data_IF_494589454940
#
_entry.id   IF_494589454940
#
_cell.length_a   1.000
_cell.length_b   1.000
_cell.length_c   1.000
_cell.angle_alpha   90.00
_cell.angle_beta   90.00
_cell.angle_gamma   90.00
#
_symmetry.space_group_name_H-M   'P 1'
#
loop_
_entity.id
_entity.type
_entity.pdbx_description
1 polymer ?
#
# COMPACT_ATOMS: atom_id res chain seq x y z
N UNK A 1 8.01 16.44 -39.06
CA UNK A 1 9.73 16.22 -39.36
C UNK A 1 10.40 15.49 -38.47
N UNK A 2 10.31 16.12 -37.03
CA UNK A 2 11.32 16.30 -36.29
C UNK A 2 10.85 14.73 -35.55
N UNK A 3 9.75 14.57 -35.13
CA UNK A 3 9.36 12.89 -34.88
C UNK A 3 9.68 11.40 -36.10
N UNK A 4 9.90 11.34 -37.03
CA UNK A 4 10.04 10.30 -37.93
C UNK A 4 11.67 10.06 -37.29
N UNK A 5 12.34 11.07 -37.22
CA UNK A 5 13.63 10.58 -36.46
C UNK A 5 14.20 9.61 -35.37
N UNK A 6 13.28 10.03 -34.70
CA UNK A 6 13.52 9.31 -33.30
C UNK A 6 13.09 7.81 -33.10
N UNK A 7 14.64 7.16 -33.08
CA UNK A 7 14.22 5.33 -32.53
C UNK A 7 13.36 5.25 -31.66
N UNK A 8 13.05 6.06 -30.86
CA UNK A 8 12.70 5.34 -29.64
C UNK A 8 11.54 6.26 -28.95
N UNK A 9 10.32 6.76 -29.27
CA UNK A 9 9.71 7.39 -28.67
C UNK A 9 9.03 7.41 -27.11
N UNK A 10 8.98 6.09 -26.87
CA UNK A 10 8.79 5.84 -25.34
C UNK A 10 9.70 6.40 -24.55
N UNK A 11 11.04 6.84 -24.95
CA UNK A 11 12.05 6.93 -24.30
C UNK A 11 12.18 8.92 -23.76
N UNK A 12 11.26 9.44 -24.32
CA UNK A 12 11.21 10.92 -24.31
C UNK A 12 9.58 11.17 -23.53
N UNK A 13 8.98 10.04 -23.88
CA UNK A 13 7.44 10.60 -23.60
C UNK A 13 7.32 9.69 -22.16
N UNK A 14 6.58 10.80 -21.27
CA UNK A 14 5.99 10.39 -20.21
C UNK A 14 5.37 9.51 -20.18
N UNK A 15 4.18 9.27 -21.29
CA UNK A 15 2.96 8.55 -21.19
C UNK A 15 2.64 8.48 -22.63
N UNK A 16 1.50 8.38 -22.93
CA UNK A 16 0.33 7.82 -23.61
C UNK A 16 -1.17 7.69 -23.73
N UNK A 17 -1.65 8.33 -24.46
CA UNK A 17 -2.78 8.87 -24.70
C UNK A 17 -3.54 8.64 -25.85
N UNK A 18 -4.78 7.86 -25.23
CA UNK A 18 -5.47 7.12 -26.58
C UNK A 18 -6.70 7.05 -26.63
N UNK A 19 -7.35 7.69 -27.32
CA UNK A 19 -8.70 8.18 -27.76
C UNK A 19 -9.16 7.03 -28.84
N UNK A 20 -10.29 5.80 -28.26
CA UNK A 20 -10.23 4.50 -28.42
C UNK A 20 -11.48 3.67 -27.90
N UNK A 21 -12.00 2.88 -28.63
CA UNK A 21 -12.63 2.28 -28.01
C UNK A 21 -11.33 1.06 -27.13
N UNK A 22 -11.82 0.15 -26.11
CA UNK A 22 -10.65 -0.05 -25.03
C UNK A 22 -10.07 -1.48 -25.44
N UNK A 23 -11.29 -2.29 -26.13
CA UNK A 23 -10.65 -3.65 -26.63
C UNK A 23 -9.73 -3.31 -28.04
N UNK A 24 -10.22 -2.48 -28.53
CA UNK A 24 -9.88 -2.41 -30.16
C UNK A 24 -8.28 -1.45 -29.51
N UNK A 25 -7.97 -0.68 -28.61
CA UNK A 25 -6.70 -0.33 -28.05
C UNK A 25 -5.96 -1.13 -27.92
N UNK A 26 -6.43 -1.99 -26.68
CA UNK A 26 -5.44 -3.14 -26.50
C UNK A 26 -5.29 -4.19 -27.14
N UNK A 27 -6.08 -4.25 -28.20
CA UNK A 27 -5.32 -5.25 -29.27
C UNK A 27 -4.27 -4.86 -30.05
N UNK A 28 -4.39 -3.33 -30.30
CA UNK A 28 -3.13 -3.15 -31.09
C UNK A 28 -2.26 -2.66 -30.10
N UNK A 29 -2.20 -2.03 -29.07
CA UNK A 29 -1.30 -2.33 -28.25
C UNK A 29 -0.36 -3.29 -27.49
N UNK A 30 -1.03 -4.48 -27.63
CA UNK A 30 -0.29 -5.66 -27.25
C UNK A 30 0.97 -6.08 -27.68
N UNK A 31 1.78 -5.60 -29.06
CA UNK A 31 2.29 -5.59 -30.20
C UNK A 31 3.53 -4.68 -29.36
N UNK A 32 3.31 -4.06 -28.76
CA UNK A 32 4.72 -2.95 -27.85
C UNK A 32 4.72 -3.06 -26.57
N UNK A 33 3.64 -3.64 -25.53
CA UNK A 33 3.87 -3.40 -24.45
C UNK A 33 3.15 -4.74 -23.65
N UNK A 34 3.45 -5.77 -24.56
CA UNK A 34 3.40 -6.73 -24.14
C UNK A 34 4.15 -7.18 -23.21
N UNK A 35 4.15 -7.78 -22.11
CA UNK A 35 4.86 -8.45 -21.02
C UNK A 35 5.81 -7.40 -20.56
N UNK A 36 5.27 -5.82 -20.42
CA UNK A 36 5.84 -4.83 -20.07
C UNK A 36 5.21 -4.09 -18.92
N UNK A 37 3.97 -4.47 -18.61
CA UNK A 37 3.26 -3.04 -17.72
C UNK A 37 2.88 -4.07 -16.24
N UNK A 38 3.70 -3.20 -15.49
CA UNK A 38 3.92 -3.51 -13.93
C UNK A 38 2.71 -3.42 -13.17
N UNK A 39 1.65 -2.38 -13.95
CA UNK A 39 0.50 -1.47 -12.78
C UNK A 39 -0.37 -1.58 -14.01
N UNK A 40 -1.94 -2.44 -13.78
CA UNK A 40 -3.21 -2.09 -14.17
C UNK A 40 -3.82 -1.28 -12.90
N UNK A 41 -5.03 -0.43 -13.94
CA UNK A 41 -5.89 -0.07 -12.97
C UNK A 41 -6.61 -0.07 -13.68
N UNK A 42 -7.78 -0.23 -13.39
CA UNK A 42 -9.11 0.34 -14.09
C UNK A 42 -10.46 1.02 -12.98
N UNK A 43 -11.25 1.58 -13.83
CA UNK A 43 -12.52 1.85 -13.24
C UNK A 43 -13.21 1.96 -14.23
N UNK A 44 -13.81 0.36 -14.31
CA UNK A 44 -14.79 0.18 -15.24
C UNK A 44 -16.74 0.68 -14.76
N UNK A 45 -17.31 0.88 -15.92
CA UNK A 45 -18.78 1.43 -15.60
C UNK A 45 -19.37 0.95 -14.23
N UNK A 46 -19.83 1.12 -13.83
CA UNK A 46 -20.51 0.46 -12.38
C UNK A 46 -21.82 -0.32 -12.83
N UNK A 47 -22.19 0.28 -13.75
CA UNK A 47 -24.07 -0.64 -14.06
C UNK A 47 -24.63 -0.11 -13.28
N UNK A 48 -24.88 1.29 -12.62
CA UNK A 48 -25.67 1.81 -11.93
C UNK A 48 -27.07 2.67 -12.57
N UNK A 49 -28.09 1.75 -11.78
CA UNK A 49 -29.56 2.98 -12.54
C UNK A 49 -29.10 4.38 -12.87
N UNK A 50 -28.46 5.19 -11.86
CA UNK A 50 -28.76 6.35 -11.50
C UNK A 50 -27.49 6.65 -12.42
N UNK A 51 -26.66 6.19 -12.92
CA UNK A 51 -25.48 6.88 -13.46
C UNK A 51 -25.62 7.73 -14.84
N UNK A 52 -25.29 9.24 -14.50
CA UNK A 52 -25.33 9.89 -16.10
C UNK A 52 -24.30 9.52 -17.06
N UNK A 53 -23.33 9.01 -16.77
CA UNK A 53 -22.22 8.65 -17.68
C UNK A 53 -22.80 8.19 -18.53
N UNK A 54 -22.14 8.55 -20.32
CA UNK A 54 -22.38 8.54 -21.28
C UNK A 54 -22.32 6.92 -21.96
N UNK A 55 -21.66 6.12 -21.08
CA UNK A 55 -22.02 4.48 -20.92
C UNK A 55 -23.11 4.28 -20.94
N UNK A 56 -23.53 3.08 -21.71
CA UNK A 56 -25.09 2.74 -21.40
C UNK A 56 -25.19 1.73 -20.17
N UNK A 57 -25.47 2.66 -18.91
CA UNK A 57 -25.57 1.66 -17.65
C UNK A 57 -27.14 1.06 -17.80
N UNK A 58 -27.27 0.07 -16.87
CA UNK A 58 -28.37 -0.54 -17.05
C UNK A 58 -28.49 -1.58 -18.05
N UNK A 59 -27.14 -2.05 -18.14
CA UNK A 59 -27.01 -3.50 -19.25
C UNK A 59 -27.27 -4.73 -18.59
N UNK A 60 -28.07 -5.88 -19.01
CA UNK A 60 -28.24 -7.02 -18.42
C UNK A 60 -27.04 -7.67 -17.78
N UNK A 61 -26.93 -8.14 -16.49
CA UNK A 61 -25.68 -8.56 -15.68
C UNK A 61 -24.88 -9.70 -16.66
N UNK A 62 -25.85 -10.19 -17.83
CA UNK A 62 -24.49 -10.68 -18.24
C UNK A 62 -24.01 -9.96 -19.39
N UNK A 63 -24.92 -8.89 -19.88
CA UNK A 63 -23.69 -8.14 -21.05
C UNK A 63 -22.85 -7.16 -20.39
N UNK A 64 -23.18 -6.87 -18.87
CA UNK A 64 -22.08 -5.71 -18.35
C UNK A 64 -20.54 -7.02 -18.17
N UNK A 65 -20.95 -8.56 -17.97
CA UNK A 65 -19.99 -9.56 -17.57
C UNK A 65 -19.30 -9.63 -18.98
N UNK A 66 -19.72 -9.83 -19.76
CA UNK A 66 -19.06 -10.16 -21.34
C UNK A 66 -18.38 -9.28 -21.69
N UNK A 67 -18.94 -7.66 -21.07
CA UNK A 67 -18.09 -6.23 -21.63
C UNK A 67 -16.68 -6.22 -20.64
N UNK A 68 -16.71 -6.82 -19.77
CA UNK A 68 -15.30 -7.03 -18.72
C UNK A 68 -14.56 -8.17 -18.66
N UNK A 69 -14.65 -8.92 -19.40
CA UNK A 69 -14.63 -10.17 -19.51
C UNK A 69 -13.42 -10.18 -20.97
N UNK A 70 -14.16 -9.19 -21.73
CA UNK A 70 -13.58 -9.13 -22.95
C UNK A 70 -12.34 -8.75 -23.07
N UNK A 71 -12.22 -7.74 -22.42
CA UNK A 71 -11.13 -6.74 -21.56
C UNK A 71 -10.36 -7.78 -20.47
N UNK A 72 -10.31 -8.10 -19.90
CA UNK A 72 -9.93 -9.99 -18.91
C UNK A 72 -9.49 -10.86 -19.37
N UNK A 73 -9.95 -10.89 -20.84
CA UNK A 73 -9.18 -12.24 -21.52
C UNK A 73 -7.76 -11.47 -22.21
N UNK A 74 -7.81 -10.61 -22.66
CA UNK A 74 -6.76 -9.52 -22.93
C UNK A 74 -5.37 -9.64 -22.08
N UNK A 75 -6.14 -8.90 -20.72
CA UNK A 75 -4.88 -8.24 -20.15
C UNK A 75 -3.81 -9.03 -19.46
N UNK A 76 -3.77 -9.89 -18.98
CA UNK A 76 -2.48 -11.00 -18.82
C UNK A 76 -1.28 -11.01 -20.24
N UNK A 77 -1.57 -10.83 -21.41
CA UNK A 77 -0.78 -10.45 -21.95
C UNK A 77 0.17 -9.42 -21.77
N UNK A 78 -0.46 -8.23 -20.95
CA UNK A 78 0.46 -7.11 -20.75
C UNK A 78 1.08 -7.18 -19.56
N UNK A 79 0.98 -8.18 -18.84
CA UNK A 79 1.50 -8.06 -17.56
C UNK A 79 3.44 -8.57 -17.33
N UNK A 80 3.73 -7.91 -16.65
CA UNK A 80 5.20 -7.54 -16.67
C UNK A 80 5.60 -8.88 -15.35
N UNK A 81 6.91 -9.81 -15.08
CA UNK A 81 6.95 -10.72 -14.65
C UNK A 81 6.41 -10.39 -12.99
N UNK A 82 6.72 -9.34 -12.82
CA UNK A 82 6.35 -8.28 -11.24
C UNK A 82 4.83 -7.60 -11.40
N UNK A 83 3.47 -7.67 -11.33
CA UNK A 83 2.36 -7.19 -11.70
C UNK A 83 1.14 -7.00 -10.20
N UNK A 84 0.88 -5.95 -10.71
CA UNK A 84 -0.88 -5.93 -9.43
C UNK A 84 -1.49 -5.40 -10.35
N UNK A 85 -3.13 -5.64 -10.73
CA UNK A 85 -4.00 -4.87 -11.25
C UNK A 85 -5.20 -4.77 -10.48
N UNK A 86 -5.11 -3.55 -10.44
CA UNK A 86 -6.17 -2.88 -9.36
C UNK A 86 -7.97 -2.86 -10.31
N UNK A 87 -8.77 -3.04 -9.89
CA UNK A 87 -10.37 -3.14 -10.16
C UNK A 87 -10.96 -2.22 -9.46
N UNK A 88 -11.71 -1.18 -9.28
CA UNK A 88 -12.88 -0.10 -8.61
C UNK A 88 -13.89 -0.64 -9.18
N UNK A 89 -14.81 -0.73 -8.14
CA UNK A 89 -16.11 -1.64 -8.06
C UNK A 89 -17.24 -0.81 -6.78
N UNK A 90 -18.07 -0.86 -7.29
CA UNK A 90 -19.30 -0.23 -6.23
C UNK A 90 -20.38 -1.55 -5.86
N UNK A 91 -21.34 -1.88 -5.13
CA UNK A 91 -21.97 -2.60 -4.44
C UNK A 91 -22.54 -3.41 -5.30
N UNK A 92 -22.81 -2.64 -6.65
CA UNK A 92 -24.15 -3.09 -7.73
C UNK A 92 -23.90 -4.83 -8.45
N UNK A 93 -21.99 -4.17 -8.46
CA UNK A 93 -21.30 -5.47 -9.54
C UNK A 93 -20.36 -5.78 -8.50
N UNK A 94 -20.17 -5.82 -7.58
CA UNK A 94 -19.17 -6.23 -6.52
C UNK A 94 -19.25 -8.25 -6.50
N UNK A 95 -20.08 -8.68 -6.04
CA UNK A 95 -20.02 -10.16 -5.95
C UNK A 95 -19.78 -10.63 -7.36
N UNK A 96 -20.82 -10.19 -8.36
CA UNK A 96 -20.41 -10.66 -9.80
C UNK A 96 -19.03 -10.44 -10.32
N UNK A 97 -18.53 -9.32 -10.47
CA UNK A 97 -16.95 -9.17 -10.61
C UNK A 97 -16.02 -9.87 -10.00
N UNK A 98 -16.10 -10.05 -8.60
CA UNK A 98 -15.07 -10.88 -7.65
C UNK A 98 -15.73 -12.66 -8.26
N UNK A 99 -16.72 -12.88 -8.57
CA UNK A 99 -16.87 -14.50 -9.11
C UNK A 99 -16.16 -14.91 -10.49
N UNK A 100 -16.14 -13.29 -11.30
CA UNK A 100 -15.48 -13.04 -12.64
C UNK A 100 -14.14 -13.67 -12.65
N UNK A 101 -13.52 -12.95 -11.53
CA UNK A 101 -12.04 -12.65 -11.72
C UNK A 101 -11.67 -13.88 -11.05
N UNK A 102 -12.40 -14.66 -10.22
CA UNK A 102 -11.88 -15.56 -9.49
C UNK A 102 -11.26 -17.01 -10.65
N UNK A 103 -12.72 -17.06 -11.29
CA UNK A 103 -12.99 -18.17 -12.62
C UNK A 103 -11.67 -17.44 -13.70
N UNK A 104 -11.38 -16.53 -13.89
CA UNK A 104 -10.46 -15.75 -14.88
C UNK A 104 -9.49 -16.35 -14.56
N UNK A 105 -9.15 -15.78 -13.41
CA UNK A 105 -7.52 -15.64 -12.76
C UNK A 105 -7.52 -16.75 -11.62
N UNK A 106 -7.64 -18.20 -11.69
CA UNK A 106 -7.22 -18.76 -10.73
C UNK A 106 -6.57 -19.09 -10.03
N UNK A 107 -5.16 -18.80 -10.64
CA UNK A 107 -3.89 -18.71 -10.09
C UNK A 107 -2.91 -17.53 -9.49
N UNK A 108 -4.19 -16.41 -9.44
CA UNK A 108 -3.81 -15.17 -9.09
C UNK A 108 -4.31 -14.81 -7.28
N UNK A 109 -3.51 -14.00 -6.74
CA UNK A 109 -3.97 -13.87 -5.37
C UNK A 109 -4.63 -12.69 -5.26
N UNK A 110 -6.03 -12.85 -5.32
CA UNK A 110 -7.36 -11.90 -5.43
C UNK A 110 -7.61 -11.42 -3.91
N UNK A 111 -7.42 -9.95 -3.94
CA UNK A 111 -7.78 -9.12 -2.18
C UNK A 111 -8.50 -8.20 -2.84
N UNK A 112 -9.04 -7.84 -1.50
CA UNK A 112 -10.12 -6.91 -1.41
C UNK A 112 -9.98 -5.99 -0.69
N UNK A 113 -9.65 -4.52 -1.12
CA UNK A 113 -10.14 -3.13 0.43
C UNK A 113 -10.92 -2.87 -0.24
N UNK A 114 -11.64 -2.21 0.75
CA UNK A 114 -12.76 -1.34 1.32
C UNK A 114 -12.37 0.21 1.51
N UNK A 115 -13.02 1.23 0.61
CA UNK A 115 -12.57 2.51 0.63
C UNK A 115 -14.09 3.47 1.08
N UNK A 116 -13.63 4.23 1.93
CA UNK A 116 -15.01 5.10 2.34
C UNK A 116 -15.06 6.54 1.49
N UNK A 117 -15.42 6.13 0.19
CA UNK A 117 -15.10 6.96 -0.83
C UNK A 117 -16.16 8.81 -0.80
N UNK A 118 -17.02 7.80 0.04
CA UNK A 118 -18.57 9.46 0.16
C UNK A 118 -18.97 9.20 1.83
N UNK A 119 -18.41 9.84 2.44
CA UNK A 119 -18.50 9.55 4.01
C UNK A 119 -19.93 10.21 4.31
N UNK A 120 -20.78 10.67 3.58
CA UNK A 120 -21.90 11.12 3.31
C UNK A 120 -22.82 10.38 3.83
N UNK A 121 -23.89 11.17 4.65
CA UNK A 121 -25.43 10.76 4.87
C UNK A 121 -26.26 10.34 3.37
N UNK A 122 -26.33 9.20 3.16
CA UNK A 122 -27.63 9.28 2.34
C UNK A 122 -29.04 8.39 2.43
N UNK A 123 -30.08 8.75 1.86
CA UNK A 123 -31.48 8.45 2.08
C UNK A 123 -31.89 6.99 1.60
N UNK A 124 -32.15 6.53 2.92
CA UNK A 124 -32.06 4.94 2.80
C UNK A 124 -32.04 4.33 4.06
N UNK A 125 -32.27 2.59 4.20
CA UNK A 125 -32.15 1.63 5.74
C UNK A 125 -30.71 1.86 6.11
N UNK A 126 -29.82 1.48 4.71
CA UNK A 126 -28.63 1.71 4.93
C UNK A 126 -27.98 2.40 4.51
N UNK A 127 -26.78 3.56 4.46
CA UNK A 127 -26.09 4.66 3.89
C UNK A 127 -24.49 3.82 3.23
N UNK A 128 -24.55 3.77 1.88
CA UNK A 128 -23.73 3.21 1.57
C UNK A 128 -22.42 4.42 1.44
N UNK A 129 -21.34 4.23 1.52
CA UNK A 129 -20.79 5.44 1.95
C UNK A 129 -19.12 4.44 1.01
N UNK A 130 -19.21 3.83 0.57
CA UNK A 130 -17.60 2.72 0.11
C UNK A 130 -17.90 2.89 -1.35
N UNK A 131 -16.45 2.00 -1.70
CA UNK A 131 -16.55 1.16 -2.46
C UNK A 131 -15.69 0.12 -2.56
N UNK A 132 -15.36 -0.53 -3.64
CA UNK A 132 -14.27 -1.80 -3.19
C UNK A 132 -12.72 -2.17 -4.49
N UNK A 133 -12.13 -2.18 -3.90
CA UNK A 133 -10.90 -2.58 -4.94
C UNK A 133 -10.44 -3.82 -4.68
N UNK A 134 -10.35 -4.53 -6.01
CA UNK A 134 -9.86 -5.75 -6.31
C UNK A 134 -8.53 -5.96 -6.78
N UNK A 135 -7.71 -6.19 -5.77
CA UNK A 135 -6.32 -6.66 -6.20
C UNK A 135 -6.08 -8.01 -6.65
N UNK A 136 -5.37 -7.97 -7.90
CA UNK A 136 -4.98 -9.32 -8.57
C UNK A 136 -3.51 -9.34 -8.67
N UNK A 137 -2.76 -10.25 -8.30
CA UNK A 137 -1.40 -10.07 -8.37
C UNK A 137 -0.73 -11.71 -8.17
N UNK A 138 0.46 -11.96 -8.62
CA UNK A 138 1.09 -13.21 -8.17
C UNK A 138 1.37 -13.16 -7.31
N UNK A 139 1.37 -14.54 -6.57
CA UNK A 139 1.46 -15.22 -5.10
C UNK A 139 3.47 -14.69 -4.61
N UNK A 140 3.98 -14.68 -5.82
CA UNK A 140 5.50 -14.38 -5.89
C UNK A 140 5.59 -12.78 -5.87
N UNK A 141 4.70 -12.21 -6.33
CA UNK A 141 4.61 -10.67 -5.97
C UNK A 141 4.19 -10.03 -4.64
N UNK A 142 3.52 -10.18 -4.28
CA UNK A 142 2.52 -10.62 -2.58
C UNK A 142 3.21 -8.97 -1.94
N UNK A 143 4.54 -8.94 -2.04
CA UNK A 143 4.87 -7.37 -1.58
C UNK A 143 3.94 -6.16 -2.02
N UNK A 144 2.74 -5.95 -1.82
CA UNK A 144 1.88 -5.18 -1.46
C UNK A 144 2.67 -4.32 -0.63
N UNK A 145 3.62 -3.23 -0.57
CA UNK A 145 4.11 -2.77 0.70
C UNK A 145 3.60 -1.00 0.79
N UNK A 146 3.24 -1.17 2.00
CA UNK A 146 2.94 -0.05 2.94
C UNK A 146 4.11 1.35 2.47
N UNK A 147 3.71 2.53 2.96
CA UNK A 147 4.75 3.88 3.11
C UNK A 147 6.05 3.10 3.98
N UNK A 148 7.23 3.72 3.66
CA UNK A 148 8.00 3.49 4.22
C UNK A 148 8.09 4.49 6.12
N UNK A 149 8.09 3.67 6.88
CA UNK A 149 8.05 4.28 8.10
C UNK A 149 9.11 5.49 7.98
N UNK A 150 8.59 6.82 8.54
CA UNK A 150 9.32 7.96 8.98
C UNK A 150 10.88 6.96 10.02
N UNK A 151 12.10 7.24 9.95
CA UNK A 151 13.57 7.41 10.19
C UNK A 151 13.49 7.74 11.70
N UNK A 152 12.60 8.32 12.29
CA UNK A 152 12.84 8.70 13.61
C UNK A 152 12.68 7.19 14.43
N UNK A 153 13.76 6.74 14.44
CA UNK A 153 13.99 5.18 15.27
C UNK A 153 13.47 5.92 17.04
N UNK A 154 12.00 4.67 17.07
CA UNK A 154 11.57 4.49 17.86
C UNK A 154 11.93 4.01 18.77
N UNK A 155 12.54 4.52 20.57
CA UNK A 155 13.13 3.82 21.78
C UNK A 155 11.94 3.39 22.19
N UNK A 156 12.25 2.19 22.02
CA UNK A 156 10.89 0.98 22.29
C UNK A 156 11.38 0.23 23.86
N UNK A 157 10.73 -0.24 24.78
CA UNK A 157 11.16 -0.48 26.27
C UNK A 157 10.95 -2.04 26.11
N UNK A 158 12.39 -2.33 26.47
CA UNK A 158 13.18 -3.90 26.36
C UNK A 158 12.21 -4.99 26.86
N UNK A 159 11.80 -4.69 28.06
CA UNK A 159 11.13 -5.21 29.11
C UNK A 159 9.28 -5.06 27.96
N UNK A 160 8.58 -6.47 27.94
CA UNK A 160 6.95 -5.86 27.82
C UNK A 160 6.64 -5.61 28.98
N UNK A 161 5.85 -4.75 28.79
CA UNK A 161 4.83 -4.06 29.77
C UNK A 161 3.74 -4.60 30.03
N UNK A 162 3.09 -5.34 29.01
CA UNK A 162 1.26 -5.30 28.72
C UNK A 162 0.99 -6.46 29.40
N UNK A 163 -0.07 -6.20 29.84
CA UNK A 163 -0.85 -7.52 30.90
C UNK A 163 -0.84 -8.79 30.10
N UNK A 164 -1.09 -8.94 28.98
CA UNK A 164 -1.29 -10.32 28.13
C UNK A 164 -0.46 -11.07 29.00
N UNK A 165 -1.13 -12.49 29.32
CA UNK A 165 -0.32 -13.74 29.84
C UNK A 165 1.13 -13.84 29.51
N UNK A 166 1.27 -13.86 27.69
CA UNK A 166 2.41 -14.70 27.81
C UNK A 166 3.63 -13.35 27.83
N UNK A 167 3.46 -12.56 28.27
CA UNK A 167 4.21 -11.37 29.12
C UNK A 167 4.81 -11.77 29.88
N UNK A 168 4.88 -12.65 31.01
CA UNK A 168 5.02 -13.06 32.08
C UNK A 168 5.94 -14.28 31.87
N UNK A 169 6.92 -14.55 33.47
CA UNK A 169 8.27 -15.76 33.49
C UNK A 169 7.39 -17.12 32.72
N UNK A 170 6.40 -17.27 33.74
CA UNK A 170 5.66 -18.57 33.71
C UNK A 170 5.44 -19.24 32.05
N UNK A 171 5.20 -18.38 31.33
CA UNK A 171 4.90 -18.69 29.74
C UNK A 171 6.04 -18.74 29.12
N UNK A 172 6.96 -17.66 29.13
CA UNK A 172 8.32 -17.74 28.42
C UNK A 172 9.49 -17.29 29.32
N UNK A 173 9.77 -18.65 30.32
CA UNK A 173 11.00 -18.37 30.96
C UNK A 173 12.09 -18.43 30.41
N UNK A 174 12.41 -18.77 29.01
CA UNK A 174 13.46 -18.18 28.28
C UNK A 174 13.76 -17.03 27.97
N UNK A 175 12.69 -16.47 27.74
CA UNK A 175 12.83 -15.00 27.32
C UNK A 175 13.07 -13.59 29.53
N UNK A 176 13.00 -14.72 30.14
CA UNK A 176 13.75 -14.54 31.98
C UNK A 176 14.93 -14.39 31.82
N UNK A 177 15.79 -13.96 31.68
CA UNK A 177 17.17 -13.98 31.89
C UNK A 177 17.96 -12.62 32.33
N UNK A 178 19.01 -12.57 32.71
CA UNK A 178 19.68 -11.30 33.82
C UNK A 178 20.34 -10.23 32.43
N UNK A 179 20.58 -9.20 32.12
CA UNK A 179 21.28 -8.48 31.33
C UNK A 179 22.21 -8.00 32.35
N UNK A 180 23.59 -8.31 31.84
CA UNK A 180 24.35 -7.73 33.04
C UNK A 180 25.15 -6.10 32.46
N UNK A 181 24.64 -5.13 33.34
CA UNK A 181 25.38 -4.03 33.30
C UNK A 181 26.39 -3.34 33.58
N UNK A 182 27.06 -3.04 32.89
CA UNK A 182 28.75 -1.65 33.48
C UNK A 182 28.06 -0.31 33.83
N UNK A 183 27.81 -0.41 35.34
CA UNK A 183 27.41 0.81 36.17
C UNK A 183 28.33 2.00 35.90
N UNK A 184 29.43 2.15 35.82
CA UNK A 184 29.81 2.87 35.57
C UNK A 184 30.24 3.49 33.42
N UNK A 185 29.66 2.77 32.78
CA UNK A 185 29.56 3.14 31.24
C UNK A 185 28.22 3.44 31.25
N UNK A 186 27.27 3.04 32.09
CA UNK A 186 25.62 2.66 31.79
C UNK A 186 25.42 2.04 30.34
N UNK A 187 25.84 1.00 30.32
CA UNK A 187 25.82 0.07 29.26
C UNK A 187 25.43 -1.29 29.40
N UNK A 188 25.05 -2.16 28.50
CA UNK A 188 24.52 -3.74 28.84
C UNK A 188 25.94 -4.03 28.14
N UNK A 189 26.48 -5.16 28.88
CA UNK A 189 27.46 -5.48 28.38
C UNK A 189 27.66 -7.26 28.06
N UNK A 190 26.46 -7.74 28.62
CA UNK A 190 26.22 -9.19 28.26
C UNK A 190 24.99 -9.74 29.08
N UNK A 191 24.59 -11.09 28.82
CA UNK A 191 23.51 -11.65 29.54
C UNK A 191 23.90 -13.01 29.68
N UNK A 192 23.49 -13.04 31.45
CA UNK A 192 23.26 -14.34 31.79
C UNK A 192 22.00 -15.63 30.85
N UNK A 193 22.05 -17.05 31.15
CA UNK A 193 21.62 -17.80 31.17
C UNK A 193 20.38 -17.84 31.69
N UNK A 194 18.99 -18.00 30.99
CA UNK A 194 17.72 -18.33 31.63
C UNK A 194 17.92 -19.24 32.87
N UNK A 195 17.29 -18.80 34.25
CA UNK A 195 16.93 -19.53 35.58
C UNK A 195 15.96 -20.14 35.10
N UNK A 196 15.61 -20.95 35.33
CA UNK A 196 14.46 -22.25 35.29
C UNK A 196 13.32 -21.57 36.18
N UNK A 197 12.14 -21.94 36.16
CA UNK A 197 10.59 -21.19 36.63
C UNK A 197 11.04 -21.82 38.24
N UNK A 198 11.42 -22.49 38.47
CA UNK A 198 11.53 -23.25 39.88
C UNK A 198 13.37 -22.62 40.74
N UNK A 199 14.18 -22.32 40.03
CA UNK A 199 14.78 -21.99 40.83
C UNK A 199 15.10 -20.54 41.27
N UNK A 200 15.35 -20.63 42.12
CA UNK A 200 15.94 -18.60 42.57
C UNK A 200 17.08 -18.22 41.55
N UNK A 201 16.69 -16.95 41.26
CA UNK A 201 17.49 -16.41 40.41
C UNK A 201 18.27 -15.23 41.04
N UNK A 202 19.89 -14.91 40.99
CA UNK A 202 20.66 -14.11 41.60
C UNK A 202 20.78 -12.57 41.56
N UNK A 203 20.00 -11.78 43.12
CA UNK A 203 19.96 -10.61 42.42
C UNK A 203 21.24 -9.36 42.38
N UNK A 204 22.35 -9.77 43.17
CA UNK A 204 23.50 -9.16 43.26
C UNK A 204 24.00 -9.11 41.93
N UNK A 205 25.38 -8.32 42.35
CA UNK A 205 26.10 -8.17 41.19
C UNK A 205 26.95 -9.29 40.34
N UNK A 206 27.35 -9.45 39.51
CA UNK A 206 28.12 -11.19 39.22
C UNK A 206 29.39 -11.04 40.04
N UNK A 207 30.05 -11.95 39.61
CA UNK A 207 31.49 -12.53 40.22
C UNK A 207 32.58 -11.04 39.18
N UNK A 208 32.41 -10.67 38.17
CA UNK A 208 33.01 -9.44 37.59
C UNK A 208 32.50 -8.19 38.02
N UNK A 209 31.98 -8.05 38.82
CA UNK A 209 31.17 -6.24 39.37
C UNK A 209 29.89 -6.30 38.82
N UNK A 210 29.31 -6.83 37.02
CA UNK A 210 28.41 -5.93 36.57
C UNK A 210 27.39 -6.25 37.29
N UNK A 211 26.10 -5.66 37.67
CA UNK A 211 24.72 -5.39 37.95
C UNK A 211 23.72 -6.18 37.11
N UNK A 212 23.33 -7.14 38.07
CA UNK A 212 22.03 -8.00 36.88
C UNK A 212 20.66 -7.42 37.46
N UNK A 213 20.32 -7.38 35.80
CA UNK A 213 18.84 -6.79 35.70
C UNK A 213 17.69 -7.97 34.78
N UNK A 214 17.07 -8.14 35.90
CA UNK A 214 15.86 -9.28 35.78
C UNK A 214 14.60 -8.25 35.07
N UNK A 215 13.49 -8.62 33.73
CA UNK A 215 12.51 -8.36 33.49
C UNK A 215 11.51 -8.02 34.80
N UNK A 216 11.88 -7.58 35.83
CA UNK A 216 10.74 -6.96 36.98
C UNK A 216 10.07 -5.51 37.05
N UNK A 217 9.19 -5.31 37.14
CA UNK A 217 8.52 -4.56 36.79
C UNK A 217 8.17 -3.64 38.24
N UNK A 218 7.78 -2.60 38.18
CA UNK A 218 8.12 -1.28 39.55
C UNK A 218 6.89 -2.25 40.66
N UNK A 219 5.82 -2.96 40.34
CA UNK A 219 5.49 -3.98 41.28
C UNK A 219 5.57 -4.78 41.37
N UNK A 220 7.12 -5.24 41.49
CA UNK A 220 7.87 -6.99 41.48
C UNK A 220 7.64 -7.67 40.75
N UNK A 221 6.48 -7.61 39.62
CA UNK A 221 5.96 -9.07 38.73
C UNK A 221 6.95 -9.02 37.73
N UNK A 222 7.28 -10.81 38.02
CA UNK A 222 8.23 -10.87 36.99
C UNK A 222 7.17 -11.07 35.25
N UNK A 223 8.12 -10.27 34.70
CA UNK A 223 8.21 -9.75 33.11
C UNK A 223 8.85 -10.83 32.45
N UNK A 224 8.75 -10.39 30.99
CA UNK A 224 9.84 -11.06 29.97
C UNK A 224 10.62 -9.80 29.23
N UNK A 225 11.71 -10.46 28.50
CA UNK A 225 12.41 -9.58 27.83
C UNK A 225 11.75 -9.68 26.28
N UNK A 226 11.40 -8.63 25.58
CA UNK A 226 11.56 -8.92 24.37
C UNK A 226 11.80 -9.99 23.39
N UNK A 227 13.34 -10.38 23.82
CA UNK A 227 13.86 -11.34 23.42
C UNK A 227 14.11 -12.26 23.84
N UNK A 228 13.85 -13.98 23.63
CA UNK A 228 14.58 -15.03 24.27
C UNK A 228 15.94 -14.93 23.99
N UNK A 229 16.61 -15.28 25.12
CA UNK A 229 18.13 -15.61 25.66
C UNK A 229 18.40 -16.08 24.23
N UNK A 230 18.27 -17.10 23.59
CA UNK A 230 18.62 -17.33 21.88
C UNK A 230 18.86 -16.41 20.95
N UNK A 231 17.69 -15.86 21.17
CA UNK A 231 17.92 -14.64 20.06
C UNK A 231 18.85 -13.70 20.36
N UNK A 232 18.42 -13.70 21.25
CA UNK A 232 19.81 -12.13 22.46
C UNK A 232 20.97 -12.89 21.44
N UNK A 233 21.54 -13.80 22.04
CA UNK A 233 22.73 -14.19 21.73
C UNK A 233 23.67 -14.07 20.42
N UNK A 234 22.52 -14.38 19.50
CA UNK A 234 22.47 -14.71 18.20
C UNK A 234 22.63 -13.03 17.61
N UNK A 235 22.28 -12.38 18.52
CA UNK A 235 21.99 -10.21 17.91
C UNK A 235 22.59 -9.42 18.84
N UNK A 236 23.53 -9.85 19.89
CA UNK A 236 23.85 -9.43 21.03
C UNK A 236 24.84 -8.07 20.19
N UNK A 237 25.34 -8.25 19.37
CA UNK A 237 26.30 -7.19 18.94
C UNK A 237 25.44 -6.30 17.74
N UNK A 238 24.47 -6.23 17.17
CA UNK A 238 23.41 -5.51 16.80
C UNK A 238 22.41 -4.77 17.37
N UNK A 239 22.19 -5.06 18.90
CA UNK A 239 21.24 -4.45 19.86
C UNK A 239 21.59 -3.45 20.42
N UNK A 240 20.80 -2.06 19.80
CA UNK A 240 21.21 -1.03 20.47
C UNK A 240 20.44 -0.43 21.31
N UNK A 241 21.36 -1.26 22.76
CA UNK A 241 20.24 -1.05 23.73
C UNK A 241 20.44 0.43 24.95
N UNK A 242 19.84 1.26 25.01
CA UNK A 242 20.12 2.17 25.66
C UNK A 242 19.26 1.94 27.44
N UNK A 243 20.04 2.84 28.49
CA UNK A 243 19.79 2.69 29.92
C UNK A 243 19.23 3.81 30.36
N UNK A 244 18.44 3.82 31.02
CA UNK A 244 17.85 5.48 31.16
C UNK A 244 18.65 5.42 33.26
N UNK A 245 18.46 6.95 33.93
CA UNK A 245 18.39 7.04 35.16
C UNK A 245 17.74 6.16 35.96
N UNK A 246 16.63 5.95 35.66
CA UNK A 246 15.66 4.95 36.41
C UNK A 246 16.15 3.29 36.22
N UNK A 247 17.26 2.77 35.64
CA UNK A 247 17.18 1.38 34.84
C UNK A 247 16.90 0.72 34.42
N UNK A 248 15.71 1.46 33.15
CA UNK A 248 14.80 0.79 32.38
C UNK A 248 15.39 1.09 31.39
N UNK A 249 15.53 -0.21 30.51
CA UNK A 249 16.34 -0.83 29.09
C UNK A 249 14.85 -0.47 27.79
N UNK A 250 15.68 0.57 27.24
CA UNK A 250 15.10 0.67 25.76
C UNK A 250 16.23 -0.25 24.77
N UNK A 251 15.04 -0.45 23.70
CA UNK A 251 15.82 -0.80 22.07
C UNK A 251 15.89 0.37 21.28
N UNK A 252 16.52 0.88 20.91
CA UNK A 252 16.55 1.68 19.75
C UNK A 252 16.18 0.79 18.18
N UNK A 253 14.85 0.85 17.45
CA UNK A 253 14.44 0.14 16.43
C UNK A 253 14.74 1.13 15.10
N UNK A 254 15.54 0.76 14.39
CA UNK A 254 16.10 0.78 12.85
C UNK A 254 14.52 0.53 12.26
N UNK A 255 13.65 1.39 11.76
CA UNK A 255 12.38 1.71 10.92
C UNK A 255 12.75 1.80 9.55
N UNK A 256 14.41 2.28 9.33
CA UNK A 256 14.23 2.43 7.89
C UNK A 256 14.26 1.17 6.76
N UNK A 257 13.85 0.17 7.37
CA UNK A 257 13.20 -0.94 6.47
C UNK A 257 12.25 -1.71 6.59
N UNK A 258 11.57 -0.58 7.59
CA UNK A 258 9.99 -0.93 8.13
C UNK A 258 9.10 0.02 7.27
N UNK A 259 7.59 -1.08 6.86
CA UNK A 259 6.73 -0.15 6.26
C UNK A 259 5.78 -0.10 7.30
N UNK A 260 4.54 0.32 7.18
CA UNK A 260 3.82 0.69 6.89
C UNK A 260 2.76 -0.60 6.55
N UNK A 261 1.95 -1.47 7.17
CA UNK A 261 1.03 -2.42 7.26
C UNK A 261 -0.18 -1.80 6.24
N UNK A 262 -0.73 -2.58 5.20
CA UNK A 262 -1.77 -1.77 3.95
C UNK A 262 -3.09 -2.40 5.02
N UNK A 263 -4.36 -1.96 5.40
CA UNK A 263 -5.51 -2.56 5.99
C UNK A 263 -5.97 -2.64 4.76
N UNK A 264 -6.96 -3.68 4.70
CA UNK A 264 -8.20 -4.14 3.70
C UNK A 264 -8.99 -3.01 3.76
N UNK A 265 -9.35 -1.60 5.03
CA UNK A 265 -10.39 -0.94 4.50
C UNK A 265 -10.15 0.43 4.83
N UNK A 266 -9.90 1.57 4.05
CA UNK A 266 -9.40 2.13 3.85
C UNK A 266 -10.35 3.89 4.39
N UNK A 267 -10.43 4.08 5.67
CA UNK A 267 -11.28 5.11 5.95
C UNK A 267 -11.04 6.18 6.72
N UNK A 268 -9.82 6.65 6.14
CA UNK A 268 -9.78 7.93 6.54
C UNK A 268 -9.69 9.16 5.47
N UNK A 269 -10.03 10.55 5.73
CA UNK A 269 -10.77 11.34 5.14
C UNK A 269 -10.09 11.73 4.04
N UNK A 270 -8.81 11.59 3.86
CA UNK A 270 -8.36 11.66 2.29
C UNK A 270 -8.60 10.66 1.09
N UNK A 271 -9.12 9.76 1.59
CA UNK A 271 -9.97 8.74 0.26
C UNK A 271 -11.25 9.65 -0.15
N UNK A 272 -11.82 10.53 0.68
CA UNK A 272 -13.17 11.40 0.27
C UNK A 272 -13.09 12.08 -1.09
N UNK A 273 -13.76 11.50 -2.21
CA UNK A 273 -14.21 11.80 -3.72
C UNK A 273 -14.39 13.12 -3.83
N UNK A 274 -15.39 13.42 -2.48
CA UNK A 274 -15.67 15.36 -2.75
C UNK A 274 -14.19 15.86 -2.71
N UNK A 275 -13.52 16.05 -1.73
CA UNK A 275 -12.72 16.31 -1.48
C UNK A 275 -11.68 16.83 -2.00
N UNK A 276 -11.08 14.87 -2.34
CA UNK A 276 -9.52 14.80 -3.56
C UNK A 276 -9.83 14.78 -4.88
N UNK A 277 -11.29 15.00 -5.24
CA UNK A 277 -11.67 14.60 -6.36
C UNK A 277 -12.47 15.55 -7.25
N UNK A 278 -13.83 15.63 -6.86
CA UNK A 278 -14.58 16.93 -7.23
C UNK A 278 -13.97 18.70 -6.90
N UNK A 279 -13.30 18.42 -5.73
CA UNK A 279 -12.62 19.97 -5.34
C UNK A 279 -11.84 20.14 -6.23
N UNK A 280 -10.68 19.10 -6.74
CA UNK A 280 -9.85 19.53 -7.63
C UNK A 280 -10.22 19.64 -9.18
N UNK A 281 -11.00 18.93 -9.38
CA UNK A 281 -11.50 19.67 -10.61
C UNK A 281 -12.73 20.74 -11.10
N UNK A 282 -12.60 21.25 -9.93
CA UNK A 282 -13.68 22.54 -9.64
C UNK A 282 -12.46 23.85 -9.25
N UNK A 283 -11.40 23.53 -8.58
CA UNK A 283 -10.14 24.28 -9.03
C UNK A 283 -9.43 24.58 -10.50
N UNK A 284 -9.45 23.49 -11.21
CA UNK A 284 -8.89 23.29 -12.10
C UNK A 284 -10.10 23.91 -13.34
N UNK A 285 -11.19 24.38 -12.76
CA UNK A 285 -11.93 24.85 -13.43
C UNK A 285 -13.29 23.82 -14.52
N UNK A 286 -12.60 22.37 -14.30
CA UNK A 286 -13.31 21.62 -14.93
C UNK A 286 -14.33 21.04 -14.35
N UNK A 287 -14.68 20.99 -13.50
CA UNK A 287 -16.23 20.30 -13.02
C UNK A 287 -17.44 20.38 -13.27
N UNK A 288 -17.82 21.23 -14.29
CA UNK A 288 -18.99 21.25 -14.87
C UNK A 288 -19.00 20.12 -16.14
N UNK A 289 -18.33 19.46 -16.43
CA UNK A 289 -17.77 18.58 -17.52
C UNK A 289 -17.50 17.31 -17.16
N UNK A 290 -17.72 16.45 -15.91
CA UNK A 290 -17.30 15.47 -15.22
C UNK A 290 -17.75 15.18 -14.13
N UNK A 291 -18.87 14.33 -13.60
CA UNK A 291 -19.19 13.60 -12.89
C UNK A 291 -18.53 12.94 -11.79
N UNK A 292 -18.31 12.77 -10.56
CA UNK A 292 -18.20 11.21 -9.44
C UNK A 292 -16.01 11.23 -10.03
N UNK A 293 -15.17 11.96 -10.12
CA UNK A 293 -13.76 11.84 -10.08
C UNK A 293 -13.76 10.88 -8.75
N UNK A 294 -12.58 9.82 -9.37
CA UNK A 294 -11.80 9.14 -7.77
C UNK A 294 -10.84 10.48 -7.49
N UNK A 295 -11.02 9.84 -5.79
CA UNK A 295 -9.73 11.20 -5.52
C UNK A 295 -8.24 10.59 -5.94
N UNK A 296 -7.80 11.50 -5.57
CA UNK A 296 -6.51 11.36 -6.34
C UNK A 296 -5.67 10.83 -5.12
N UNK A 297 -6.02 10.93 -4.01
CA UNK A 297 -5.16 9.97 -2.93
C UNK A 297 -5.36 9.06 -2.80
N UNK A 298 -6.36 8.69 -2.80
CA UNK A 298 -6.85 6.87 -3.18
C UNK A 298 -6.00 6.61 -4.56
N UNK A 299 -5.73 7.49 -5.37
CA UNK A 299 -4.67 6.56 -6.51
C UNK A 299 -3.70 6.68 -6.20
N UNK A 300 -2.83 7.99 -5.50
CA UNK A 300 -1.32 7.82 -4.96
C UNK A 300 -1.60 6.97 -4.34
N UNK A 301 -2.44 6.50 -3.47
CA UNK A 301 -2.40 5.45 -2.36
C UNK A 301 -2.03 4.25 -3.34
N UNK A 302 -2.90 3.81 -4.11
CA UNK A 302 -3.38 2.36 -4.95
C UNK A 302 -1.53 2.45 -5.69
N UNK A 303 -1.11 3.25 -6.25
CA UNK A 303 0.64 3.39 -6.91
C UNK A 303 1.41 3.15 -6.44
N UNK A 304 1.09 3.88 -5.09
CA UNK A 304 2.34 3.72 -4.23
C UNK A 304 2.43 2.29 -3.35
N UNK A 305 1.39 1.48 -3.02
CA UNK A 305 1.22 0.43 -2.55
C UNK A 305 1.70 -0.69 -3.19
N UNK A 306 2.29 -0.59 -4.46
CA UNK A 306 2.50 -1.28 -5.69
C UNK A 306 4.32 -1.17 -5.86
N UNK A 307 5.11 -0.92 -4.27
CA UNK A 307 6.27 -0.43 -4.12
C UNK A 307 7.64 -0.68 -4.94
N UNK A 308 6.91 -1.83 -5.96
CA UNK A 308 8.17 -2.67 -6.64
C UNK A 308 9.14 -1.54 -7.54
N UNK A 309 7.83 -0.49 -7.89
CA UNK A 309 8.10 0.55 -8.60
C UNK A 309 8.50 1.86 -8.06
N UNK A 310 9.18 1.80 -7.32
CA UNK A 310 9.11 3.28 -6.05
C UNK A 310 9.33 4.23 -7.57
N UNK A 311 10.05 4.34 -8.33
CA UNK A 311 10.84 5.54 -9.40
C UNK A 311 10.48 5.34 -10.99
N UNK A 312 10.03 4.40 -11.19
CA UNK A 312 10.15 3.86 -12.34
C UNK A 312 8.92 2.67 -13.00
N UNK A 313 8.43 2.32 -13.75
CA UNK A 313 7.18 1.56 -13.91
C UNK A 313 6.04 1.92 -15.00
N UNK A 314 5.46 1.06 -15.89
CA UNK A 314 4.45 1.76 -16.40
C UNK A 314 3.13 1.28 -16.35
N UNK A 315 2.08 2.26 -16.08
CA UNK A 315 0.93 2.17 -15.26
C UNK A 315 0.26 2.21 -16.62
N UNK A 316 -0.75 1.20 -16.91
CA UNK A 316 -2.02 1.08 -17.73
C UNK A 316 -3.50 1.27 -16.88
N UNK A 317 -4.08 2.60 -17.61
CA UNK A 317 -5.48 2.55 -17.23
C UNK A 317 -6.23 2.81 -18.69
N UNK A 318 -7.14 1.59 -18.73
CA UNK A 318 -8.06 1.30 -20.05
C UNK A 318 -9.64 1.95 -19.66
N UNK A 319 -9.79 1.99 -18.69
CA UNK A 319 -10.86 3.27 -18.20
C UNK A 319 -10.53 4.40 -17.32
N UNK A 320 -9.60 4.92 -18.44
CA UNK A 320 -9.79 6.19 -17.80
C UNK A 320 -10.04 7.21 -17.19
N UNK A 321 -11.44 7.72 -17.47
CA UNK A 321 -12.44 8.55 -17.27
C UNK A 321 -11.83 10.60 -17.19
N UNK A 322 -11.91 10.77 -16.12
CA UNK A 322 -11.13 12.16 -15.78
C UNK A 322 -9.82 12.15 -15.49
N UNK A 323 -9.11 10.92 -15.79
CA UNK A 323 -7.43 10.92 -15.68
C UNK A 323 -7.21 11.15 -14.56
N UNK A 324 -7.26 10.78 -13.22
CA UNK A 324 -7.13 10.62 -11.71
C UNK A 324 -5.85 9.86 -11.96
N UNK A 325 -5.67 9.00 -12.43
CA UNK A 325 -4.43 7.92 -12.95
C UNK A 325 -3.43 9.02 -13.13
N UNK A 326 -3.48 9.57 -14.38
CA UNK A 326 -2.33 10.33 -14.66
C UNK A 326 -1.96 11.51 -13.78
N UNK A 327 -2.75 12.39 -13.38
CA UNK A 327 -2.55 13.02 -12.21
C UNK A 327 -1.72 12.53 -10.77
N UNK A 328 -2.55 11.59 -10.55
CA UNK A 328 -1.12 10.63 -9.25
C UNK A 328 -0.26 10.35 -9.75
N UNK A 329 0.06 9.91 -10.79
CA UNK A 329 1.33 9.00 -11.23
C UNK A 329 2.23 10.57 -11.77
N UNK A 330 1.71 11.90 -11.54
CA UNK A 330 2.87 12.99 -12.19
C UNK A 330 3.11 13.57 -10.85
N UNK A 331 2.01 13.34 -9.81
CA UNK A 331 2.45 13.92 -8.17
C UNK A 331 3.52 12.97 -7.93
N UNK A 332 3.57 11.58 -7.80
CA UNK A 332 4.19 10.71 -7.33
C UNK A 332 5.67 10.64 -7.54
N UNK A 333 5.65 11.33 -9.30
CA UNK A 333 6.79 11.64 -9.63
C UNK A 333 7.72 13.08 -9.46
N UNK A 334 6.97 13.86 -9.07
CA UNK A 334 7.37 14.95 -8.24
C UNK A 334 7.37 14.63 -6.66
N UNK A 335 6.80 13.95 -5.95
CA UNK A 335 7.16 13.74 -4.37
C UNK A 335 8.16 12.77 -4.45
N UNK A 336 8.63 11.82 -5.44
CA UNK A 336 9.95 11.05 -5.44
C UNK A 336 11.49 12.62 -5.51
N UNK A 337 11.53 13.07 -6.37
CA UNK A 337 12.37 15.07 -6.10
C UNK A 337 12.62 15.37 -4.84
N UNK A 338 11.61 15.56 -3.96
CA UNK A 338 11.55 16.40 -2.97
C UNK A 338 12.16 16.14 -1.84
N UNK A 339 12.65 14.67 -1.69
CA UNK A 339 13.80 14.61 -0.94
C UNK A 339 14.96 14.50 -1.33
N UNK A 340 15.27 15.03 -1.83
CA UNK A 340 17.10 15.16 -2.99
C UNK A 340 17.36 13.91 -3.84
N UNK A 341 16.35 12.85 -3.95
CA UNK A 341 16.21 11.87 -4.73
C UNK A 341 16.10 12.41 -6.42
N UNK A 342 15.97 11.52 -7.27
CA UNK A 342 15.71 11.64 -8.58
C UNK A 342 14.20 11.64 -8.85
N UNK A 343 13.90 12.34 -10.13
CA UNK A 343 12.41 12.26 -10.35
C UNK A 343 11.98 11.30 -10.60
N UNK A 344 11.21 10.92 -10.13
CA UNK A 344 10.41 9.61 -10.49
C UNK A 344 10.01 9.48 -11.97
N UNK A 345 10.27 8.32 -12.43
CA UNK A 345 10.17 8.14 -14.34
C UNK A 345 9.13 7.08 -13.74
N UNK A 346 7.75 7.32 -13.61
CA UNK A 346 6.54 6.25 -14.15
C UNK A 346 6.52 6.60 -14.99
N UNK A 347 5.55 5.79 -16.49
CA UNK A 347 4.94 6.26 -17.16
C UNK A 347 3.56 5.72 -17.02
N UNK A 348 2.53 6.09 -18.06
CA UNK A 348 1.06 6.11 -18.31
C UNK A 348 0.90 5.46 -19.59
N UNK A 349 0.02 5.16 -19.91
CA UNK A 349 -0.50 4.14 -20.81
C UNK A 349 -2.41 4.42 -20.62
N UNK A 350 -2.95 5.61 -21.06
CA UNK A 350 -4.33 5.87 -20.36
C UNK A 350 -5.37 6.01 -21.85
N UNK A 351 -6.66 5.08 -21.98
CA UNK A 351 -7.29 4.88 -22.79
C UNK A 351 -9.02 5.27 -22.63
N UNK A 352 -9.15 5.92 -23.41
CA UNK A 352 -10.72 6.62 -23.11
C UNK A 352 -11.34 6.44 -24.86
N UNK A 353 -12.40 6.52 -24.85
CA UNK A 353 -13.20 7.07 -26.15
C UNK A 353 -14.16 8.05 -25.57
N UNK A 354 -14.53 8.32 -24.23
CA UNK A 354 -15.62 9.25 -23.85
C UNK A 354 -15.42 11.10 -24.72
N UNK A 355 -16.64 11.82 -25.07
CA UNK A 355 -16.21 12.79 -25.43
C UNK A 355 -15.72 13.92 -24.32
N UNK A 356 -15.38 13.41 -23.05
CA UNK A 356 -14.45 14.06 -22.22
C UNK A 356 -13.08 13.77 -22.05
N UNK A 357 -12.85 12.81 -23.28
CA UNK A 357 -11.26 12.94 -23.52
C UNK A 357 -10.76 14.63 -23.88
N UNK A 358 -11.38 15.34 -24.89
CA UNK A 358 -11.11 16.64 -25.02
C UNK A 358 -11.39 17.63 -24.33
N UNK A 359 -12.84 17.14 -23.42
CA UNK A 359 -13.40 18.16 -23.03
C UNK A 359 -12.67 18.31 -21.42
N UNK A 360 -12.32 17.09 -20.65
CA UNK A 360 -11.73 17.41 -19.39
C UNK A 360 -10.05 16.54 -19.38
N UNK A 361 -10.06 15.63 -20.20
CA UNK A 361 -9.18 15.12 -19.90
C UNK A 361 -7.65 15.90 -20.71
N UNK A 362 -7.61 16.00 -21.87
CA UNK A 362 -6.68 17.02 -22.45
C UNK A 362 -6.40 18.62 -21.55
N UNK A 363 -7.81 19.55 -21.28
CA UNK A 363 -7.16 20.20 -20.56
C UNK A 363 -6.64 20.27 -19.14
N UNK A 364 -6.91 19.50 -18.66
CA UNK A 364 -6.26 18.76 -17.20
C UNK A 364 -5.16 19.05 -17.03
N UNK A 365 -4.60 18.56 -18.31
CA UNK A 365 -2.64 18.28 -18.73
C UNK A 365 -2.28 19.34 -18.93
N UNK A 366 -2.74 20.11 -19.30
CA UNK A 366 -2.69 21.53 -20.18
C UNK A 366 -2.59 22.29 -19.08
N UNK A 367 -3.28 22.45 -18.02
CA UNK A 367 -3.26 23.02 -16.40
C UNK A 367 -2.51 22.28 -15.17
#
# INVERSE_FOLDING_TARGET
>A
GEISESHNLDEWLDGLMINSENFQALNLLKIRYGESIQTVYIDPPYNTPHSAILYKNQFQDSAWLTLINNSLSIIPEYFSEKFSFWIAIDDYEQIKLGSLLQSTFPNLDLQTIVINHHPQWSWGRVSRTHEYYYILSDEKSWQLLGKPKDDEGEDRSFMRSWTAENNYRYWRWRSFYALLIDTEKNLVVWAEEPVALWEEYPMWRNKDGFMRKYPINSKGEERVWRSSYETWKLRAESWELTITEGWTIYQSIDNSDKRDVIFSNWIWPEYNAGINGTNVLTDLGLWKNFDYPKSIKTMETCLWVQSFWRVSGTILDYFAWSWTTWHAVINLNREDAKGGGEMGKRKYILIEMGEYFNTVTKPRIQK
#
